data_IF_011470322422
#
_entry.id   IF_011470322422
#
_cell.length_a   1.000
_cell.length_b   1.000
_cell.length_c   1.000
_cell.angle_alpha   90.00
_cell.angle_beta   90.00
_cell.angle_gamma   90.00
#
_symmetry.space_group_name_H-M   'P 1'
#
loop_
_entity.id
_entity.type
_entity.pdbx_description
1 polymer ?
#
# COMPACT_ATOMS: atom_id res chain seq x y z
N UNK A 1 3.62 24.81 -8.64
CA UNK A 1 2.87 23.98 -8.06
C UNK A 1 1.34 24.10 -8.61
N UNK A 2 1.21 22.75 -9.61
CA UNK A 2 -0.01 23.15 -10.79
C UNK A 2 -0.93 21.73 -9.24
N UNK A 3 -2.00 22.75 -9.49
CA UNK A 3 -3.37 22.04 -8.92
C UNK A 3 -4.17 21.02 -9.81
N UNK A 4 -4.84 20.36 -9.33
CA UNK A 4 -5.94 19.45 -9.71
C UNK A 4 -6.68 20.33 -11.03
N UNK A 5 -7.37 21.39 -10.10
CA UNK A 5 -8.40 21.98 -10.78
C UNK A 5 -8.27 23.47 -12.33
N UNK A 6 -6.57 23.12 -12.12
CA UNK A 6 -5.35 23.65 -13.55
C UNK A 6 -5.83 22.31 -14.81
N UNK A 7 -6.01 21.06 -14.70
CA UNK A 7 -5.60 20.36 -15.15
C UNK A 7 -7.63 19.82 -15.87
N UNK A 8 -8.39 20.23 -14.92
CA UNK A 8 -9.71 20.51 -14.45
C UNK A 8 -10.23 21.75 -15.67
N UNK A 9 -9.61 22.99 -15.94
CA UNK A 9 -9.66 23.45 -16.58
C UNK A 9 -10.34 24.02 -18.46
N UNK A 10 -9.38 22.89 -18.67
CA UNK A 10 -9.62 22.41 -20.65
C UNK A 10 -10.88 21.05 -20.82
N UNK A 11 -11.55 20.82 -19.37
CA UNK A 11 -12.67 20.12 -19.25
C UNK A 11 -13.66 20.21 -18.42
N UNK A 12 -13.96 21.36 -17.83
CA UNK A 12 -15.01 22.07 -17.66
C UNK A 12 -15.52 23.52 -17.82
N UNK A 13 -16.55 23.50 -19.05
CA UNK A 13 -16.92 24.37 -19.20
C UNK A 13 -17.16 25.48 -18.28
N UNK A 14 -17.56 25.08 -17.16
CA UNK A 14 -17.61 26.25 -15.97
C UNK A 14 -16.31 26.90 -15.77
N UNK A 15 -14.99 26.29 -16.01
CA UNK A 15 -13.59 26.40 -15.14
C UNK A 15 -13.17 27.54 -16.16
N UNK A 16 -13.32 27.21 -17.48
CA UNK A 16 -12.83 28.18 -18.85
C UNK A 16 -13.18 29.14 -18.56
N UNK A 17 -14.46 29.67 -18.53
CA UNK A 17 -14.49 31.40 -18.44
C UNK A 17 -13.91 31.50 -17.08
N UNK A 18 -13.38 31.40 -15.98
CA UNK A 18 -12.84 31.87 -15.13
C UNK A 18 -11.67 31.96 -14.83
N UNK A 19 -11.12 33.39 -14.62
CA UNK A 19 -9.49 34.20 -14.68
C UNK A 19 -8.93 33.52 -13.57
N UNK A 20 -7.71 33.11 -13.68
CA UNK A 20 -6.69 32.21 -13.15
C UNK A 20 -6.46 32.74 -11.74
N UNK A 21 -6.83 34.92 -11.55
CA UNK A 21 -6.76 34.97 -10.68
C UNK A 21 -7.80 34.59 -9.66
N UNK A 22 -9.27 34.81 -10.18
CA UNK A 22 -10.07 34.34 -9.29
C UNK A 22 -10.03 32.47 -8.98
N UNK A 23 -9.67 31.80 -10.16
CA UNK A 23 -9.49 30.79 -9.72
C UNK A 23 -8.39 30.20 -8.36
N UNK A 24 -7.52 30.97 -8.45
CA UNK A 24 -6.21 30.62 -7.24
C UNK A 24 -6.92 31.51 -6.00
N UNK A 25 -8.39 32.49 -6.17
CA UNK A 25 -8.59 32.80 -5.00
C UNK A 25 -9.63 31.88 -4.78
N UNK A 26 -10.18 31.09 -5.01
CA UNK A 26 -11.43 30.55 -4.86
C UNK A 26 -11.17 28.90 -4.07
N UNK A 27 -9.75 28.80 -5.04
CA UNK A 27 -8.54 27.45 -4.15
C UNK A 27 -8.15 27.71 -2.80
N UNK A 28 -8.08 28.92 -2.30
CA UNK A 28 -7.22 29.39 -1.30
C UNK A 28 -9.00 29.44 -0.77
N UNK A 29 -9.58 30.45 -0.54
CA UNK A 29 -11.01 30.32 0.49
C UNK A 29 -11.90 28.60 0.76
N UNK A 30 -11.70 27.82 -0.29
CA UNK A 30 -12.02 26.41 -0.37
C UNK A 30 -10.67 26.00 1.00
N UNK A 31 -9.16 25.88 0.39
CA UNK A 31 -8.53 25.43 1.61
C UNK A 31 -8.61 25.90 2.76
N UNK A 32 -8.66 27.13 2.88
CA UNK A 32 -8.43 28.28 4.45
C UNK A 32 -9.86 27.47 5.08
N UNK A 33 -10.96 27.49 4.27
CA UNK A 33 -11.96 27.09 5.33
C UNK A 33 -12.35 25.34 5.81
N UNK A 34 -11.84 24.46 5.20
CA UNK A 34 -11.11 22.96 5.09
C UNK A 34 -10.12 23.63 7.01
N UNK A 35 -8.83 24.37 6.75
CA UNK A 35 -8.30 24.25 8.05
C UNK A 35 -8.79 24.96 9.10
N UNK A 36 -9.75 25.87 8.64
CA UNK A 36 -10.62 26.51 9.98
C UNK A 36 -11.65 25.25 10.46
N UNK A 37 -12.01 24.83 9.47
CA UNK A 37 -12.84 23.36 10.31
C UNK A 37 -11.82 22.56 11.43
N UNK A 38 -10.77 22.23 10.40
CA UNK A 38 -9.74 20.90 10.91
C UNK A 38 -9.40 22.12 12.32
N UNK A 39 -8.95 23.40 12.41
CA UNK A 39 -8.89 23.69 13.87
C UNK A 39 -9.65 23.82 15.08
N UNK A 40 -11.32 24.47 14.02
CA UNK A 40 -12.36 24.24 15.43
C UNK A 40 -12.55 23.04 16.16
N UNK A 41 -12.27 21.47 15.10
CA UNK A 41 -12.85 20.45 15.82
C UNK A 41 -11.61 20.41 16.75
N UNK A 42 -9.96 20.43 16.54
CA UNK A 42 -8.90 20.17 17.34
C UNK A 42 -8.90 21.15 18.10
N UNK A 43 -9.49 22.67 18.91
CA UNK A 43 -10.17 23.08 19.91
C UNK A 43 -10.84 22.07 20.82
N UNK A 44 -12.09 21.66 20.43
CA UNK A 44 -12.74 21.15 21.17
C UNK A 44 -12.49 19.71 21.56
N UNK A 45 -11.45 19.05 21.33
CA UNK A 45 -11.18 17.65 21.94
C UNK A 45 -11.70 16.74 22.25
N UNK A 46 -12.28 16.57 20.78
CA UNK A 46 -13.21 15.08 20.94
C UNK A 46 -12.24 14.28 20.97
N UNK A 47 -13.16 12.97 22.24
CA UNK A 47 -12.08 11.80 22.03
C UNK A 47 -12.52 10.43 21.54
N UNK A 48 -13.36 10.54 20.74
CA UNK A 48 -14.12 9.62 19.78
C UNK A 48 -13.41 9.42 18.70
N UNK A 49 -13.30 10.81 17.95
CA UNK A 49 -12.79 10.77 16.15
C UNK A 49 -12.12 12.35 16.12
N UNK A 50 -11.09 12.40 15.14
CA UNK A 50 -10.22 13.28 15.09
C UNK A 50 -10.27 13.80 13.71
N UNK A 51 -10.57 15.46 13.42
CA UNK A 51 -10.47 15.68 12.01
C UNK A 51 -9.11 16.24 11.25
N UNK A 52 -9.01 15.27 10.53
CA UNK A 52 -7.74 15.44 9.63
C UNK A 52 -8.49 16.15 7.77
N UNK A 53 -7.87 17.02 7.65
CA UNK A 53 -8.55 17.72 6.34
C UNK A 53 -7.43 18.01 5.17
N UNK A 54 -7.14 17.69 3.76
CA UNK A 54 -6.58 17.42 2.87
C UNK A 54 -7.61 18.14 1.41
N UNK A 55 -7.37 19.48 1.45
CA UNK A 55 -8.72 19.66 0.78
C UNK A 55 -8.24 20.41 -0.50
N UNK A 56 -7.09 19.84 -0.95
CA UNK A 56 -7.03 19.50 -3.10
C UNK A 56 -6.06 18.95 -3.10
N UNK A 57 -6.00 17.74 -4.00
CA UNK A 57 -4.90 16.25 -4.53
C UNK A 57 -4.24 17.50 -5.22
N UNK A 58 -2.83 17.33 -5.42
CA UNK A 58 -1.73 17.25 -6.20
C UNK A 58 -1.52 16.59 -6.79
N UNK A 59 -1.50 16.59 -8.77
CA UNK A 59 -1.30 15.87 -9.44
C UNK A 59 0.04 16.23 -9.84
N UNK A 60 1.53 15.22 -9.62
CA UNK A 60 2.60 15.92 -10.26
C UNK A 60 2.80 14.61 -10.97
N UNK A 61 2.38 14.49 -12.21
CA UNK A 61 3.10 13.15 -12.78
C UNK A 61 3.39 13.95 -14.19
N UNK A 62 4.30 12.86 -14.75
CA UNK A 62 5.27 13.26 -16.15
C UNK A 62 3.83 13.22 -16.64
N UNK A 63 3.03 13.03 -17.09
CA UNK A 63 1.95 12.47 -18.24
C UNK A 63 0.58 12.65 -17.27
N UNK A 64 0.05 13.51 -16.95
CA UNK A 64 -0.96 13.70 -15.79
C UNK A 64 -2.18 13.74 -16.41
N UNK A 65 -2.06 13.71 -17.91
CA UNK A 65 -3.48 13.65 -18.71
C UNK A 65 -3.73 12.38 -19.00
N UNK A 66 -3.09 11.37 -18.78
CA UNK A 66 -3.49 9.88 -18.78
C UNK A 66 -3.87 9.73 -17.10
N UNK A 67 -4.36 10.75 -16.82
CA UNK A 67 -4.77 10.26 -15.10
C UNK A 67 -6.49 10.17 -15.27
N UNK A 68 -7.13 11.36 -16.15
CA UNK A 68 -8.01 11.35 -16.65
C UNK A 68 -8.89 10.42 -17.79
N UNK A 69 -10.44 10.74 -17.75
CA UNK A 69 -11.32 10.15 -18.40
C UNK A 69 -10.78 11.20 -19.86
N UNK A 70 -10.89 10.40 -21.23
CA UNK A 70 -11.23 12.05 -22.17
C UNK A 70 -12.21 12.79 -22.18
N UNK A 71 -11.79 14.45 -22.15
CA UNK A 71 -12.47 15.41 -22.42
C UNK A 71 -13.81 15.50 -20.96
N UNK A 72 -13.29 14.83 -20.13
CA UNK A 72 -14.48 14.50 -18.80
C UNK A 72 -13.07 14.86 -17.79
N UNK A 73 -13.78 16.10 -16.61
CA UNK A 73 -12.98 16.15 -15.43
C UNK A 73 -13.36 15.11 -14.36
N UNK A 74 -13.11 13.48 -14.84
CA UNK A 74 -13.19 12.50 -13.92
C UNK A 74 -12.25 12.05 -14.58
N UNK A 75 -11.50 11.47 -13.10
CA UNK A 75 -10.34 10.44 -12.84
C UNK A 75 -10.74 8.93 -13.67
N UNK A 76 -9.48 8.86 -14.00
CA UNK A 76 -9.51 6.56 -14.73
C UNK A 76 -9.22 5.96 -13.53
N UNK A 77 -9.58 4.90 -14.47
CA UNK A 77 -8.73 3.75 -13.39
C UNK A 77 -6.88 4.02 -12.71
N UNK A 78 -6.69 4.91 -13.48
CA UNK A 78 -4.95 5.29 -13.10
C UNK A 78 -4.88 6.23 -12.27
N UNK A 79 -6.11 7.36 -12.91
CA UNK A 79 -6.18 8.03 -11.58
C UNK A 79 -6.76 7.93 -10.24
N UNK A 80 -7.42 6.97 -10.33
CA UNK A 80 -7.46 6.77 -8.88
C UNK A 80 -6.86 6.37 -8.30
N UNK A 81 -6.09 5.23 -8.70
CA UNK A 81 -4.75 4.75 -8.02
C UNK A 81 -4.00 5.47 -7.78
N UNK A 82 -3.41 6.86 -8.34
CA UNK A 82 -3.22 7.73 -8.51
C UNK A 82 -3.02 8.67 -7.08
N UNK A 83 -4.29 8.84 -6.67
CA UNK A 83 -5.13 9.69 -5.98
C UNK A 83 -4.80 8.75 -4.53
N UNK A 84 -5.29 7.66 -4.35
CA UNK A 84 -5.44 6.84 -3.39
C UNK A 84 -3.82 6.70 -2.81
N UNK A 85 -2.94 6.60 -3.44
CA UNK A 85 -1.36 6.89 -3.41
C UNK A 85 -1.06 7.52 -2.36
N UNK A 86 -1.48 8.97 -3.45
CA UNK A 86 -1.18 10.41 -3.20
C UNK A 86 -1.97 10.25 -1.49
N UNK A 87 -2.89 9.96 -1.39
CA UNK A 87 -3.76 10.19 -0.05
C UNK A 87 -2.81 8.99 1.17
N UNK A 88 -2.80 8.08 0.80
CA UNK A 88 -1.96 7.46 1.79
C UNK A 88 -0.31 8.04 2.13
N UNK A 89 0.23 8.47 1.43
CA UNK A 89 1.34 9.08 1.45
C UNK A 89 1.63 9.98 2.32
N UNK A 90 0.48 10.64 1.97
CA UNK A 90 0.02 12.30 2.74
C UNK A 90 -0.45 12.41 3.90
N UNK A 91 -1.26 11.14 4.54
CA UNK A 91 -1.82 10.91 5.84
C UNK A 91 -0.62 10.24 6.33
N UNK A 92 0.39 9.26 5.87
CA UNK A 92 1.43 9.00 6.54
C UNK A 92 2.66 10.24 7.13
N UNK A 93 3.10 10.66 6.47
CA UNK A 93 3.98 12.06 5.73
C UNK A 93 3.44 13.20 6.54
N UNK A 94 2.38 13.59 6.58
CA UNK A 94 1.64 14.77 7.16
C UNK A 94 1.78 15.62 6.31
N UNK A 95 2.09 16.92 6.80
CA UNK A 95 2.19 18.31 6.20
C UNK A 95 4.02 18.56 5.71
N UNK A 96 4.40 17.37 6.12
CA UNK A 96 5.65 17.47 5.72
C UNK A 96 6.14 16.67 4.30
N UNK A 97 5.17 16.07 3.72
CA UNK A 97 5.07 15.65 2.74
C UNK A 97 5.50 16.90 1.58
N UNK A 98 6.80 16.36 0.67
CA UNK A 98 6.93 17.60 -0.15
C UNK A 98 6.55 16.90 -1.63
N UNK A 99 5.20 17.17 -2.02
CA UNK A 99 4.77 16.41 -3.63
C UNK A 99 5.78 17.36 -4.52
N UNK A 100 6.29 18.16 -4.69
CA UNK A 100 7.14 18.71 -5.63
C UNK A 100 8.45 17.99 -5.78
N UNK A 101 8.76 17.08 -4.77
CA UNK A 101 10.38 16.51 -4.60
C UNK A 101 9.74 15.21 -5.44
N UNK A 102 8.89 15.10 -5.23
CA UNK A 102 8.02 13.41 -5.24
C UNK A 102 7.19 13.13 -6.50
N UNK A 103 8.18 12.49 -7.21
CA UNK A 103 7.39 11.88 -8.86
C UNK A 103 6.23 10.56 -8.06
N UNK A 104 5.13 10.73 -7.97
CA UNK A 104 4.35 9.97 -7.31
C UNK A 104 3.80 8.43 -7.99
N UNK A 105 4.00 8.79 -9.49
CA UNK A 105 4.39 7.47 -10.13
C UNK A 105 5.36 6.78 -10.20
N UNK A 106 6.23 7.11 -9.90
CA UNK A 106 7.78 5.88 -9.48
C UNK A 106 8.02 5.73 -7.96
N UNK A 107 7.38 6.70 -7.31
CA UNK A 107 8.26 6.58 -5.88
C UNK A 107 7.63 5.63 -5.10
N UNK A 108 8.10 5.00 -3.86
CA UNK A 108 7.43 4.10 -2.73
C UNK A 108 6.74 4.25 -2.24
N UNK A 109 5.85 3.38 -1.35
CA UNK A 109 4.87 3.94 -0.53
C UNK A 109 5.64 4.35 0.59
N UNK A 110 4.75 5.22 1.57
CA UNK A 110 5.82 5.61 3.11
C UNK A 110 5.04 4.11 3.46
N UNK A 111 5.99 3.58 4.45
CA UNK A 111 5.61 3.04 6.23
C UNK A 111 5.19 3.97 6.87
N UNK A 112 3.86 3.26 7.27
CA UNK A 112 4.10 3.95 8.97
C UNK A 112 4.84 3.34 9.92
N UNK A 113 5.40 4.04 11.15
CA UNK A 113 6.33 3.56 11.71
C UNK A 113 5.87 2.89 13.10
N UNK A 114 5.78 1.50 13.41
CA UNK A 114 4.80 0.69 14.47
C UNK A 114 5.20 1.48 15.59
N UNK A 115 6.17 2.61 16.27
CA UNK A 115 6.37 3.06 17.27
C UNK A 115 5.44 4.29 17.42
N UNK A 116 4.50 4.59 16.39
CA UNK A 116 3.83 5.82 15.75
C UNK A 116 2.50 6.02 15.46
N UNK A 117 1.48 6.82 16.08
CA UNK A 117 0.25 6.47 15.18
C UNK A 117 0.54 6.27 13.61
N UNK A 118 -0.60 5.70 13.29
CA UNK A 118 -0.43 5.70 11.43
C UNK A 118 -0.84 6.64 11.15
N UNK A 119 -1.76 7.63 10.89
CA UNK A 119 -1.99 8.55 10.43
C UNK A 119 -1.50 9.97 10.96
N UNK A 120 -1.16 10.92 10.92
CA UNK A 120 -0.44 12.41 10.93
C UNK A 120 -1.11 12.97 11.27
N UNK A 121 -1.48 13.39 12.25
CA UNK A 121 -2.30 14.61 12.62
C UNK A 121 -1.47 16.19 13.46
N UNK A 122 -2.36 17.17 13.63
CA UNK A 122 -1.38 18.56 14.11
C UNK A 122 -1.10 17.85 15.13
N UNK A 123 -1.74 17.02 16.37
CA UNK A 123 -1.33 16.50 17.66
C UNK A 123 0.04 15.86 17.70
N UNK A 124 0.02 14.80 16.64
CA UNK A 124 0.85 13.86 16.68
C UNK A 124 2.57 14.07 16.45
N UNK A 125 2.39 14.81 15.24
CA UNK A 125 3.30 15.28 14.31
C UNK A 125 4.52 15.44 15.17
N UNK A 126 4.56 15.87 16.19
CA UNK A 126 6.21 16.22 16.77
C UNK A 126 6.84 15.48 17.08
N UNK A 127 6.20 14.19 17.50
CA UNK A 127 7.37 13.51 17.74
C UNK A 127 8.12 11.97 17.09
N UNK A 128 7.63 12.27 16.01
CA UNK A 128 7.59 11.06 15.41
C UNK A 128 8.29 11.10 13.71
N UNK A 129 9.38 10.42 13.40
CA UNK A 129 10.05 10.48 11.84
C UNK A 129 9.59 9.48 11.13
N UNK A 130 9.60 9.93 9.31
CA UNK A 130 8.56 9.52 8.47
C UNK A 130 9.57 8.57 7.33
N UNK A 131 9.46 7.59 7.10
CA UNK A 131 10.71 7.14 6.21
C UNK A 131 10.25 6.13 4.95
N UNK A 132 10.68 6.33 4.05
CA UNK A 132 9.98 5.50 2.85
C UNK A 132 11.07 3.88 2.85
N UNK A 133 10.02 2.80 2.20
CA UNK A 133 10.94 1.54 2.41
C UNK A 133 12.12 1.32 1.71
N UNK A 134 13.32 2.88 0.91
CA UNK A 134 14.14 2.55 0.65
C UNK A 134 15.21 3.57 1.78
N UNK A 135 14.37 4.13 2.31
CA UNK A 135 14.97 4.52 3.46
C UNK A 135 15.58 3.89 4.95
N UNK A 136 14.37 3.03 5.18
CA UNK A 136 14.66 1.93 6.18
C UNK A 136 15.56 1.26 5.53
N UNK A 137 15.26 0.49 4.54
CA UNK A 137 16.19 -0.34 3.87
C UNK A 137 17.67 0.15 4.33
N UNK A 138 18.06 1.38 3.57
CA UNK A 138 19.34 2.06 4.14
C UNK A 138 19.62 2.43 5.32
N UNK A 139 18.99 2.80 6.27
CA UNK A 139 18.80 2.81 7.63
C UNK A 139 19.45 1.34 8.34
N UNK A 140 18.47 0.28 7.82
CA UNK A 140 18.59 -0.80 8.56
C UNK A 140 20.00 -1.43 8.15
N UNK A 141 20.92 -1.23 6.28
CA UNK A 141 22.14 -1.65 6.49
C UNK A 141 23.26 -0.88 7.19
N UNK A 142 22.79 0.15 7.91
CA UNK A 142 23.86 1.39 8.39
C UNK A 142 23.71 0.91 9.62
N UNK A 143 23.01 0.51 10.68
CA UNK A 143 22.64 0.77 12.02
C UNK A 143 23.35 -0.56 12.91
N UNK A 144 23.96 -0.62 13.63
CA UNK A 144 24.47 -1.51 14.37
C UNK A 144 23.37 -1.79 15.26
N UNK A 145 22.56 -3.22 15.67
CA UNK A 145 21.39 -3.62 16.01
C UNK A 145 21.34 -3.03 17.70
N UNK A 146 20.33 -2.73 18.35
CA UNK A 146 20.30 -2.06 19.36
C UNK A 146 19.63 -3.15 19.85
N UNK A 147 19.20 -3.66 20.79
CA UNK A 147 18.93 -4.81 21.35
C UNK A 147 16.92 -4.94 21.44
N UNK A 148 16.49 -4.04 21.56
CA UNK A 148 15.20 -3.98 22.36
C UNK A 148 14.15 -3.92 21.09
N UNK A 149 14.52 -4.07 19.57
CA UNK A 149 13.39 -4.02 18.48
C UNK A 149 13.69 -5.55 17.90
N UNK A 150 14.37 -6.26 18.90
CA UNK A 150 14.93 -7.35 18.07
C UNK A 150 13.89 -8.57 18.03
N UNK A 151 13.38 -8.41 18.92
CA UNK A 151 12.63 -9.72 19.47
C UNK A 151 11.18 -9.87 19.08
N UNK A 152 10.60 -8.81 18.07
CA UNK A 152 8.94 -9.32 16.80
C UNK A 152 10.11 -9.68 15.63
N UNK A 153 11.55 -8.86 15.11
CA UNK A 153 11.95 -8.92 13.53
C UNK A 153 12.69 -10.33 13.68
N UNK A 154 13.61 -11.09 14.56
CA UNK A 154 14.26 -12.38 15.01
C UNK A 154 12.82 -13.33 15.14
N UNK A 155 11.53 -13.44 14.91
CA UNK A 155 11.06 -14.53 14.46
C UNK A 155 10.48 -14.75 12.81
N UNK A 156 10.06 -13.83 12.55
CA UNK A 156 10.29 -13.17 10.87
C UNK A 156 11.67 -13.44 10.12
N UNK A 157 12.69 -13.04 10.75
CA UNK A 157 13.57 -13.37 9.52
C UNK A 157 14.42 -14.78 10.05
N UNK A 158 14.28 -15.34 11.18
CA UNK A 158 14.25 -16.72 11.39
C UNK A 158 13.58 -17.63 10.62
N UNK A 159 12.68 -17.29 9.79
CA UNK A 159 11.38 -17.95 9.43
C UNK A 159 11.52 -18.03 8.17
N UNK A 160 12.05 -16.75 7.41
CA UNK A 160 12.78 -16.82 5.69
C UNK A 160 13.66 -17.45 5.70
N UNK A 161 14.88 -17.86 6.29
CA UNK A 161 16.28 -18.10 6.91
C UNK A 161 16.03 -20.13 6.80
N UNK A 162 15.23 -20.15 7.73
CA UNK A 162 14.69 -21.74 7.17
C UNK A 162 13.51 -22.11 6.44
N UNK A 163 12.99 -20.76 5.43
CA UNK A 163 11.81 -21.44 4.71
C UNK A 163 12.40 -22.65 3.79
N UNK A 164 13.86 -22.27 3.37
CA UNK A 164 14.46 -23.57 2.28
C UNK A 164 14.26 -24.61 3.21
N UNK A 165 14.53 -24.91 4.50
CA UNK A 165 14.80 -26.21 5.20
C UNK A 165 13.10 -27.11 5.30
N UNK A 166 12.27 -25.90 5.77
CA UNK A 166 10.98 -26.83 5.96
C UNK A 166 10.01 -27.07 4.51
N UNK A 167 10.34 -26.39 3.79
CA UNK A 167 9.90 -26.49 2.39
C UNK A 167 10.54 -28.35 2.19
N UNK A 168 12.10 -28.21 2.06
CA UNK A 168 12.89 -29.82 1.56
C UNK A 168 12.54 -30.75 2.35
N UNK A 169 12.08 -30.55 4.43
CA UNK A 169 11.24 -31.44 4.86
C UNK A 169 10.39 -31.98 4.09
N UNK A 170 9.17 -31.13 3.75
CA UNK A 170 7.67 -31.27 2.88
C UNK A 170 7.97 -31.91 2.16
N UNK A 171 8.56 -31.76 1.18
CA UNK A 171 9.22 -32.80 -0.03
C UNK A 171 9.66 -34.02 0.28
N UNK A 172 10.60 -34.13 1.05
CA UNK A 172 11.26 -35.38 1.46
C UNK A 172 10.51 -35.92 1.96
N UNK A 173 9.55 -35.82 3.04
CA UNK A 173 8.33 -36.51 3.83
C UNK A 173 7.29 -37.21 2.46
N UNK A 174 7.00 -36.70 1.57
CA UNK A 174 6.03 -36.72 0.68
C UNK A 174 6.73 -37.45 -0.61
N UNK A 175 7.53 -37.82 -0.88
CA UNK A 175 8.36 -38.53 -1.86
C UNK A 175 8.57 -39.78 -0.77
N UNK A 176 8.98 -39.89 0.61
CA UNK A 176 8.73 -40.96 1.05
C UNK A 176 7.29 -41.75 1.32
N UNK A 177 6.26 -41.13 1.73
CA UNK A 177 4.99 -41.28 1.32
C UNK A 177 4.59 -42.26 0.19
N UNK A 178 4.67 -41.76 -1.10
CA UNK A 178 4.64 -41.90 -2.25
C UNK A 178 5.72 -43.39 -2.74
N UNK A 179 6.78 -43.28 -2.02
CA UNK A 179 7.27 -44.31 -2.31
C UNK A 179 7.42 -45.50 -1.41
N UNK A 180 6.74 -45.63 -0.06
CA UNK A 180 6.20 -46.42 0.66
C UNK A 180 4.46 -46.79 0.14
N UNK A 181 3.76 -46.46 -0.26
CA UNK A 181 3.00 -46.28 -0.33
C UNK A 181 2.34 -47.29 -1.66
N UNK A 182 3.56 -46.48 -2.70
CA UNK A 182 3.35 -47.36 -4.01
C UNK A 182 4.17 -48.60 -3.92
N UNK A 183 5.67 -48.97 -2.75
CA UNK A 183 5.68 -50.00 -2.94
C UNK A 183 4.94 -51.39 -2.38
N UNK A 184 4.08 -51.04 -1.57
CA UNK A 184 3.37 -51.70 -0.37
C UNK A 184 2.13 -51.97 -1.60
N UNK A 185 1.17 -51.36 -2.12
CA UNK A 185 0.75 -51.41 -3.77
C UNK A 185 1.05 -52.11 -4.69
N UNK A 186 2.55 -52.54 -5.00
CA UNK A 186 2.87 -53.12 -6.01
C UNK A 186 3.45 -54.75 -5.61
N UNK A 187 3.89 -54.59 -4.10
CA UNK A 187 3.98 -55.99 -3.79
C UNK A 187 2.38 -56.79 -2.93
N UNK A 188 1.69 -56.02 -3.28
CA UNK A 188 -0.11 -56.17 -2.89
C UNK A 188 -0.42 -56.60 -3.98
N UNK A 189 -0.26 -55.76 -5.42
CA UNK A 189 -0.92 -56.39 -6.96
C UNK A 189 0.02 -57.64 -7.33
N UNK A 190 1.07 -57.48 -7.11
CA UNK A 190 2.18 -58.80 -7.37
C UNK A 190 1.63 -60.15 -6.59
N UNK A 191 0.97 -60.11 -5.02
CA UNK A 191 0.39 -61.60 -4.50
C UNK A 191 -1.15 -61.66 -4.80
N UNK A 192 -2.05 -60.39 -5.75
CA UNK A 192 -3.37 -60.44 -6.26
C UNK A 192 -3.30 -61.41 -7.12
N UNK A 193 -3.97 -62.84 -7.34
CA UNK A 193 -3.95 -63.87 -8.20
C UNK A 193 -5.61 -63.67 -8.90
N UNK A 194 -5.88 -62.60 -8.91
CA UNK A 194 -7.35 -62.68 -9.58
C UNK A 194 -7.43 -61.60 -10.28
N UNK A 195 -7.55 -60.80 -11.47
CA UNK A 195 -7.73 -60.00 -12.08
C UNK A 195 -8.97 -58.87 -11.73
N UNK A 196 -8.58 -57.92 -12.00
CA UNK A 196 -9.97 -56.88 -11.78
C UNK A 196 -11.09 -56.80 -12.84
N UNK A 197 -10.91 -57.80 -13.87
CA UNK A 197 -11.61 -57.91 -15.08
C UNK A 197 -12.16 -59.43 -15.10
N UNK A 198 -11.97 -59.99 -14.04
CA UNK A 198 -12.35 -61.73 -14.21
C UNK A 198 -13.18 -62.03 -13.83
N UNK A 199 -14.19 -61.04 -12.99
CA UNK A 199 -15.88 -60.84 -13.00
C UNK A 199 -16.81 -60.82 -14.29
N UNK A 200 -16.48 -61.17 -15.54
CA UNK A 200 -17.81 -61.70 -16.67
C UNK A 200 -18.12 -62.42 -16.73
N UNK A 201 -19.10 -63.20 -16.06
CA UNK A 201 -19.99 -64.09 -16.24
C UNK A 201 -20.75 -63.94 -17.11
N UNK A 202 -20.34 -65.40 -18.28
CA UNK A 202 -21.34 -65.27 -19.84
C UNK A 202 -20.12 -64.90 -20.83
N UNK A 203 -19.97 -66.67 -21.34
CA UNK A 203 -20.77 -67.68 -21.99
C UNK A 203 -19.78 -69.12 -21.70
#
# INVERSE_FOLDING_TARGET
MIYILQHFRPRCPCLSKIPDTRLRQIQRKWRDGFLELEEEFNKREYTSFEVLTLPLLQITSRYPEQLFLAERPLLNRRGHAYAAKWLWNRLISGPRYNVSKVMLSEESYYCPSLKCPYFRTSRNLQHCITMTISEYQRMYATTPATDNAVTINYRILRLVDHLGWYIGVIIFLCTVSVFSLGTVFYCHGLKQTKGRFENVPGV
#
